data_IF_289848633600
#
_entry.id   IF_289848633600
#
_cell.length_a   1.000
_cell.length_b   1.000
_cell.length_c   1.000
_cell.angle_alpha   90.00
_cell.angle_beta   90.00
_cell.angle_gamma   90.00
#
_symmetry.space_group_name_H-M   'P 1'
#
loop_
_entity.id
_entity.type
_entity.pdbx_description
1 polymer ?
#
# COMPACT_ATOMS: atom_id res chain seq x y z
N UNK A 1 5.67 -0.15 33.31
CA UNK A 1 4.30 0.13 33.61
C UNK A 1 3.23 -0.22 32.86
N UNK A 2 1.78 -0.27 33.47
CA UNK A 2 0.59 -0.60 32.87
C UNK A 2 0.32 0.24 32.23
N UNK A 3 -0.01 0.14 30.46
CA UNK A 3 -0.76 0.81 29.73
C UNK A 3 -1.88 1.48 30.60
N UNK A 4 -2.25 2.55 29.97
CA UNK A 4 -3.25 3.72 30.82
C UNK A 4 -4.79 2.99 29.91
N UNK A 5 -6.07 3.18 31.06
CA UNK A 5 -7.48 2.31 30.38
C UNK A 5 -7.47 3.81 29.22
N UNK A 6 -7.36 5.13 29.17
CA UNK A 6 -7.49 6.04 28.13
C UNK A 6 -6.64 5.57 26.80
N UNK A 7 -5.29 5.45 27.30
CA UNK A 7 -4.36 4.74 26.13
C UNK A 7 -4.58 3.56 25.37
N UNK A 8 -5.33 2.58 26.14
CA UNK A 8 -5.83 1.05 25.77
C UNK A 8 -7.20 1.51 24.93
N UNK A 9 -7.67 2.24 25.12
CA UNK A 9 -9.30 2.27 24.46
C UNK A 9 -8.87 3.70 23.45
N UNK A 10 -8.27 4.68 23.65
CA UNK A 10 -7.21 5.19 22.48
C UNK A 10 -6.85 4.67 21.28
N UNK A 11 -6.17 3.78 21.29
CA UNK A 11 -5.63 2.67 20.55
C UNK A 11 -5.93 1.56 20.28
N UNK A 12 -6.97 1.14 20.61
CA UNK A 12 -7.96 0.14 20.31
C UNK A 12 -9.00 0.64 19.16
N UNK A 13 -9.26 1.86 19.39
CA UNK A 13 -10.14 2.46 18.44
C UNK A 13 -9.16 2.57 17.36
N UNK A 14 -8.30 2.38 16.55
CA UNK A 14 -7.47 2.50 15.50
C UNK A 14 -7.78 1.49 14.95
N UNK A 15 -8.35 0.37 15.15
CA UNK A 15 -8.88 -0.83 13.88
C UNK A 15 -9.94 0.38 12.97
N UNK A 16 -10.46 1.42 13.19
CA UNK A 16 -11.62 2.26 12.26
C UNK A 16 -10.67 2.94 11.36
N UNK A 17 -10.55 3.28 10.52
CA UNK A 17 -10.22 3.73 9.31
C UNK A 17 -10.18 5.40 9.74
N UNK A 18 -11.57 5.78 10.05
CA UNK A 18 -11.78 7.41 10.58
C UNK A 18 -11.46 7.85 11.78
N UNK A 19 -10.86 6.90 13.21
CA UNK A 19 -9.85 7.05 14.16
C UNK A 19 -8.72 7.07 13.73
N UNK A 20 -7.97 6.38 12.34
CA UNK A 20 -6.70 6.90 11.98
C UNK A 20 -6.74 7.93 11.77
N UNK A 21 -7.47 8.24 10.42
CA UNK A 21 -7.24 10.11 10.09
C UNK A 21 -7.23 10.47 11.08
N UNK A 22 -8.04 10.61 12.17
CA UNK A 22 -8.43 11.19 13.50
C UNK A 22 -7.09 11.76 14.04
N UNK A 23 -7.05 10.68 14.47
CA UNK A 23 -5.87 10.46 15.67
C UNK A 23 -4.24 10.39 14.95
N UNK A 24 -4.00 10.53 13.37
CA UNK A 24 -2.72 10.53 12.66
C UNK A 24 -2.46 9.52 13.12
N UNK A 25 -2.60 8.23 13.29
CA UNK A 25 -1.67 7.06 14.09
C UNK A 25 -2.79 5.50 13.38
N UNK A 26 -1.60 4.44 13.26
CA UNK A 26 -1.87 3.41 12.83
C UNK A 26 -1.09 2.25 14.20
N UNK A 27 -1.81 1.09 13.54
CA UNK A 27 -1.49 -0.13 14.43
C UNK A 27 -0.59 -0.94 13.59
N UNK A 28 0.73 -1.50 14.35
CA UNK A 28 1.70 -2.04 13.23
C UNK A 28 1.31 -3.37 14.48
N UNK A 29 1.44 -4.77 14.01
CA UNK A 29 1.57 -6.06 14.47
C UNK A 29 3.00 -7.50 13.97
N UNK A 30 3.25 -8.21 14.95
CA UNK A 30 3.97 -9.23 14.36
C UNK A 30 5.22 -8.73 14.53
N UNK A 31 6.25 -9.67 14.69
CA UNK A 31 7.36 -9.55 14.91
C UNK A 31 8.49 -9.49 14.17
N UNK A 32 8.08 -9.49 12.79
CA UNK A 32 8.80 -9.64 11.39
C UNK A 32 8.33 -8.13 11.15
N UNK A 33 7.14 -7.49 11.27
CA UNK A 33 6.86 -6.03 10.87
C UNK A 33 7.49 -4.73 11.60
N UNK A 34 7.46 -5.52 13.11
CA UNK A 34 7.98 -4.59 14.04
C UNK A 34 9.61 -4.18 13.49
N UNK A 35 10.09 -5.19 13.71
CA UNK A 35 11.33 -5.02 13.16
C UNK A 35 12.09 -4.78 12.18
N UNK A 36 10.68 -4.53 10.95
CA UNK A 36 11.23 -3.84 9.78
C UNK A 36 10.47 -2.15 9.98
N UNK A 37 9.38 -1.89 10.99
CA UNK A 37 9.10 -0.57 11.56
C UNK A 37 10.49 -0.18 12.08
N UNK A 38 11.41 -0.55 13.10
CA UNK A 38 12.34 0.03 14.06
C UNK A 38 13.36 0.34 13.33
N UNK A 39 13.39 -0.19 12.09
CA UNK A 39 14.93 -0.04 11.20
C UNK A 39 14.16 0.97 9.96
N UNK A 40 12.86 1.81 10.06
CA UNK A 40 12.21 2.45 9.04
C UNK A 40 12.58 3.76 9.48
N UNK A 41 12.36 4.85 8.50
CA UNK A 41 12.04 6.43 9.28
C UNK A 41 11.11 6.72 9.93
N UNK A 42 9.72 5.67 10.22
CA UNK A 42 8.39 5.87 10.52
C UNK A 42 8.54 6.68 12.27
N UNK A 43 7.90 7.46 12.48
CA UNK A 43 7.88 8.05 13.65
C UNK A 43 7.01 6.96 14.88
N UNK A 44 7.84 6.19 15.56
CA UNK A 44 7.29 4.95 16.35
C UNK A 44 6.46 6.01 17.55
N UNK A 45 5.34 6.23 18.24
CA UNK A 45 4.35 6.41 19.31
C UNK A 45 4.81 5.60 20.47
N UNK A 46 4.52 4.19 20.41
CA UNK A 46 4.85 3.59 21.44
C UNK A 46 4.96 2.40 21.20
N UNK A 47 5.62 1.45 21.50
CA UNK A 47 5.86 -0.21 21.34
C UNK A 47 5.60 -0.82 22.86
N UNK A 48 4.40 -1.62 22.21
CA UNK A 48 4.04 -2.96 23.48
C UNK A 48 4.56 -4.09 23.06
N UNK A 49 5.06 -4.61 24.15
CA UNK A 49 5.22 -5.79 24.03
C UNK A 49 4.80 -6.97 25.26
N UNK A 50 4.56 -7.88 25.13
CA UNK A 50 4.32 -9.19 26.20
C UNK A 50 5.56 -9.79 26.97
N UNK A 51 5.30 -10.44 28.10
CA UNK A 51 6.92 -10.85 28.63
C UNK A 51 7.33 -11.95 27.81
N UNK A 52 6.49 -12.54 26.58
CA UNK A 52 7.50 -13.25 25.70
C UNK A 52 8.32 -12.36 24.97
N UNK A 53 8.37 -11.46 24.79
CA UNK A 53 9.48 -10.16 24.29
C UNK A 53 9.79 -9.68 24.80
N UNK A 54 9.71 -9.44 26.26
CA UNK A 54 10.36 -8.47 27.02
C UNK A 54 11.86 -8.16 27.12
N UNK A 55 12.42 -9.43 26.48
CA UNK A 55 14.37 -9.49 26.05
C UNK A 55 14.90 -9.00 25.11
N UNK A 56 13.77 -8.77 24.16
CA UNK A 56 14.39 -8.43 22.67
C UNK A 56 14.21 -6.98 22.19
N UNK A 57 13.37 -6.41 23.23
CA UNK A 57 13.07 -4.86 22.96
C UNK A 57 13.10 -4.10 23.86
N UNK A 58 14.31 -3.68 24.81
CA UNK A 58 14.63 -3.08 26.11
C UNK A 58 13.51 -1.53 26.37
N UNK A 59 13.30 -0.95 25.10
CA UNK A 59 12.69 0.26 25.17
C UNK A 59 10.92 0.29 25.16
N UNK A 60 10.36 -1.11 25.08
CA UNK A 60 9.04 -1.47 24.69
C UNK A 60 7.99 -1.47 25.81
N UNK A 61 7.14 -1.48 26.37
CA UNK A 61 6.22 -0.98 27.01
C UNK A 61 5.10 -2.08 27.56
N UNK A 62 5.57 -3.01 28.73
CA UNK A 62 5.29 -4.30 29.15
C UNK A 62 3.97 -4.38 29.17
N UNK A 63 3.08 -5.00 28.41
CA UNK A 63 1.54 -5.09 28.53
C UNK A 63 0.80 -6.75 28.93
N UNK A 64 -0.13 -6.67 29.34
CA UNK A 64 -0.90 -7.95 29.96
C UNK A 64 -1.26 -8.68 28.38
N UNK A 65 -1.69 -10.02 28.50
CA UNK A 65 -2.23 -10.59 27.15
C UNK A 65 -3.02 -10.13 26.88
N UNK A 66 -3.83 -9.83 27.82
CA UNK A 66 -5.63 -9.55 27.93
C UNK A 66 -5.36 -7.87 26.76
N UNK A 67 -4.61 -7.29 27.53
CA UNK A 67 -4.29 -5.83 27.15
C UNK A 67 -3.97 -5.79 25.36
N UNK A 68 -2.79 -6.99 24.96
CA UNK A 68 -2.44 -7.52 23.77
C UNK A 68 -3.40 -7.78 22.63
N UNK A 69 -4.36 -8.72 23.22
CA UNK A 69 -5.85 -8.99 23.03
C UNK A 69 -6.79 -7.45 22.40
N UNK A 70 -6.76 -7.04 23.25
CA UNK A 70 -7.55 -5.85 23.04
C UNK A 70 -7.50 -4.89 21.97
N UNK A 71 -5.85 -5.05 21.71
CA UNK A 71 -5.05 -3.67 21.10
C UNK A 71 -4.94 -4.43 19.13
N UNK A 72 -4.38 -6.08 19.51
CA UNK A 72 -4.25 -6.70 18.38
C UNK A 72 -5.75 -6.86 17.47
N UNK A 73 -5.37 -6.77 15.92
CA UNK A 73 -6.84 -7.47 14.90
C UNK A 73 -6.63 -8.48 14.32
N UNK A 74 -5.58 -9.76 15.12
CA UNK A 74 -5.37 -10.97 14.50
C UNK A 74 -6.27 -11.41 15.17
N UNK A 75 -6.29 -12.74 14.62
CA UNK A 75 -7.30 -13.86 15.74
C UNK A 75 -6.27 -14.11 16.53
N UNK A 76 -4.71 -14.35 16.29
CA UNK A 76 -4.25 -14.97 17.20
C UNK A 76 -3.28 -13.78 18.04
N UNK A 77 -3.25 -12.76 19.13
CA UNK A 77 -3.04 -11.70 19.76
C UNK A 77 -1.23 -11.71 19.47
N UNK A 78 -1.00 -10.43 18.87
CA UNK A 78 0.57 -10.77 18.85
C UNK A 78 0.81 -9.73 20.11
N UNK A 79 1.94 -10.31 20.20
CA UNK A 79 3.33 -10.58 21.66
C UNK A 79 3.94 -9.34 21.36
N UNK A 80 3.80 -8.21 20.42
CA UNK A 80 4.35 -7.27 19.99
C UNK A 80 3.53 -5.82 19.24
N UNK A 81 3.49 -4.90 19.42
CA UNK A 81 2.54 -4.14 18.85
C UNK A 81 2.97 -2.45 18.58
N UNK A 82 3.20 -2.15 17.30
CA UNK A 82 3.79 -0.17 17.48
C UNK A 82 2.47 0.02 17.31
N UNK A 83 2.56 1.25 18.00
CA UNK A 83 1.36 2.24 17.50
C UNK A 83 2.27 3.62 16.52
N UNK A 84 1.85 3.81 15.85
CA UNK A 84 2.59 4.57 14.52
C UNK A 84 2.34 5.68 14.24
N UNK A 85 3.11 6.83 14.56
CA UNK A 85 2.58 8.24 13.18
C UNK A 85 2.13 7.69 11.62
N UNK A 86 1.16 8.45 11.37
CA UNK A 86 0.85 8.44 9.73
C UNK A 86 1.76 9.53 9.12
N UNK A 87 2.52 9.16 8.76
CA UNK A 87 3.58 10.40 7.50
C UNK A 87 2.86 11.02 6.97
N UNK A 88 3.25 12.49 6.89
CA UNK A 88 2.67 13.04 5.63
C UNK A 88 3.80 13.59 5.00
N UNK A 89 3.41 13.11 3.23
CA UNK A 89 4.26 12.63 2.05
C UNK A 89 4.06 13.58 1.39
N UNK A 90 5.48 14.71 0.93
CA UNK A 90 5.16 15.88 0.05
C UNK A 90 5.45 14.88 -1.54
N UNK A 91 4.45 15.69 -2.57
CA UNK A 91 5.05 15.19 -3.96
C UNK A 91 6.26 15.11 -4.57
N UNK A 92 6.62 14.06 -5.20
CA UNK A 92 8.11 14.24 -5.55
C UNK A 92 8.08 15.55 -6.84
N UNK A 93 9.16 16.66 -6.95
CA UNK A 93 9.09 17.30 -7.89
C UNK A 93 8.63 17.18 -9.60
N UNK A 94 9.06 16.07 -9.80
CA UNK A 94 8.90 15.49 -11.01
C UNK A 94 8.91 14.41 -11.20
N UNK A 95 8.06 13.56 -12.36
CA UNK A 95 7.98 12.23 -12.52
C UNK A 95 8.60 11.82 -13.91
N UNK A 96 9.62 11.61 -13.78
CA UNK A 96 10.73 11.17 -14.74
C UNK A 96 10.63 9.56 -15.94
N UNK A 97 9.63 8.99 -14.88
CA UNK A 97 9.48 7.77 -15.51
C UNK A 97 7.65 7.29 -15.11
N UNK A 98 7.38 5.93 -15.78
CA UNK A 98 5.91 5.17 -15.79
C UNK A 98 5.54 5.30 -14.28
N UNK A 99 4.56 6.11 -14.11
CA UNK A 99 3.98 6.13 -12.34
C UNK A 99 2.78 5.72 -12.50
N UNK A 100 2.60 4.98 -11.12
CA UNK A 100 1.45 3.61 -11.42
C UNK A 100 0.36 4.54 -10.25
N UNK A 101 -1.06 4.42 -10.88
CA UNK A 101 -2.13 4.62 -10.21
C UNK A 101 -3.29 3.64 -9.72
N UNK A 102 -3.67 3.79 -8.58
CA UNK A 102 -4.64 2.55 -8.70
C UNK A 102 -6.77 3.22 -8.30
N UNK A 103 -7.00 2.53 -9.33
CA UNK A 103 -8.41 3.21 -9.20
C UNK A 103 -9.21 1.93 -8.39
N UNK A 104 -10.01 2.92 -6.98
CA UNK A 104 -10.61 2.19 -6.61
C UNK A 104 -10.23 0.02 -6.19
N UNK A 105 -9.39 0.02 -5.78
CA UNK A 105 -8.63 -1.47 -5.37
C UNK A 105 -8.83 -1.89 -3.85
N UNK A 106 -10.04 -1.95 -3.37
CA UNK A 106 -10.50 -2.32 -2.33
C UNK A 106 -10.32 -3.32 -1.38
N UNK A 107 -9.46 -4.14 -1.59
CA UNK A 107 -9.29 -5.63 -1.08
C UNK A 107 -7.75 -4.78 -0.49
N UNK A 108 -7.60 -5.08 0.68
CA UNK A 108 -5.82 -4.76 1.59
C UNK A 108 -4.93 -5.46 1.38
N UNK A 109 -5.76 -7.19 0.95
CA UNK A 109 -4.58 -8.22 0.92
C UNK A 109 -3.75 -7.70 -1.04
N UNK A 110 -4.62 -7.34 -1.98
CA UNK A 110 -4.25 -7.11 -3.18
C UNK A 110 -3.34 -5.75 -2.69
N UNK A 111 -3.78 -4.70 -1.79
CA UNK A 111 -2.83 -3.45 -1.45
C UNK A 111 -1.78 -3.60 -1.31
N UNK A 112 -1.69 -4.39 -0.31
CA UNK A 112 -0.29 -4.93 0.57
C UNK A 112 0.46 -5.42 -0.73
N UNK A 113 0.21 -6.26 -1.75
CA UNK A 113 1.11 -7.56 -2.48
C UNK A 113 1.58 -6.34 -3.52
N UNK A 114 0.53 -5.73 -3.92
CA UNK A 114 0.97 -4.13 -4.88
C UNK A 114 2.33 -3.82 -4.23
N UNK A 115 1.76 -3.33 -3.04
CA UNK A 115 2.76 -1.84 -2.57
C UNK A 115 4.25 -2.81 -2.53
N UNK A 116 4.22 -4.35 -1.85
CA UNK A 116 5.54 -5.44 -2.24
C UNK A 116 6.32 -5.23 -3.70
N UNK A 117 5.19 -5.48 -4.35
CA UNK A 117 5.71 -5.15 -6.06
C UNK A 117 6.74 -4.42 -6.40
N UNK A 118 5.89 -3.02 -6.08
CA UNK A 118 6.57 -1.66 -5.97
C UNK A 118 7.50 -1.56 -5.65
N UNK A 119 7.57 -2.04 -4.07
CA UNK A 119 9.15 -1.62 -3.42
C UNK A 119 10.41 -2.65 -4.16
N UNK A 120 10.08 -4.04 -4.45
CA UNK A 120 10.85 -4.90 -5.38
C UNK A 120 11.44 -4.46 -6.50
N UNK A 121 10.35 -3.53 -7.18
CA UNK A 121 11.06 -2.81 -8.42
C UNK A 121 11.44 -1.46 -8.21
N UNK A 122 11.93 -1.29 -7.24
CA UNK A 122 11.98 0.06 -6.61
C UNK A 122 11.56 1.44 -6.82
N UNK A 123 10.05 1.09 -7.20
CA UNK A 123 8.81 2.58 -7.07
C UNK A 123 8.88 2.74 -5.13
N UNK A 124 9.44 4.11 -5.74
CA UNK A 124 9.25 4.66 -4.10
C UNK A 124 7.89 5.57 -3.72
N UNK A 125 7.09 5.32 -4.85
CA UNK A 125 5.48 6.49 -4.84
C UNK A 125 4.59 5.54 -5.34
N UNK A 126 3.50 5.63 -4.79
CA UNK A 126 2.09 4.90 -5.50
C UNK A 126 0.66 6.30 -5.50
N UNK A 127 -0.16 5.83 -6.27
CA UNK A 127 -0.96 7.27 -6.46
C UNK A 127 -2.56 5.87 -6.48
N UNK A 128 -2.82 6.41 -5.40
CA UNK A 128 -4.33 5.61 -4.69
C UNK A 128 -5.43 7.03 -5.02
N UNK A 129 -6.73 6.22 -5.77
CA UNK A 129 -8.40 7.46 -5.52
C UNK A 129 -8.21 6.88 -4.28
N UNK A 130 -9.13 8.12 -3.95
CA UNK A 130 -9.93 8.09 -2.55
C UNK A 130 -10.68 6.98 -1.97
N UNK A 131 -11.20 6.06 -2.95
CA UNK A 131 -12.13 4.97 -2.78
C UNK A 131 -10.90 3.56 -2.78
N UNK A 132 -9.78 4.25 -2.80
CA UNK A 132 -8.61 2.85 -2.46
C UNK A 132 -9.16 2.42 -0.79
N UNK A 133 -8.66 1.50 -0.98
CA UNK A 133 -8.79 0.57 0.66
C UNK A 133 -7.44 1.37 1.34
N UNK A 134 -7.45 1.61 2.85
CA UNK A 134 -6.50 2.92 3.74
C UNK A 134 -5.32 1.67 3.08
N UNK A 135 -4.45 2.37 3.28
CA UNK A 135 -2.96 1.42 3.47
C UNK A 135 -2.12 1.20 4.60
N UNK A 136 -2.75 2.26 5.52
CA UNK A 136 -2.62 2.11 6.78
C UNK A 136 -3.41 0.71 7.78
N UNK A 137 -4.44 0.26 6.60
CA UNK A 137 -5.24 -0.74 7.61
C UNK A 137 -4.61 -2.01 7.82
N UNK A 138 -4.74 -2.49 9.34
CA UNK A 138 -4.02 -3.28 9.56
C UNK A 138 -3.77 -4.63 8.76
N UNK A 139 -4.65 -5.00 8.01
CA UNK A 139 -4.51 -5.85 7.06
C UNK A 139 -3.39 -5.84 6.19
N UNK A 140 -3.71 -4.34 5.46
CA UNK A 140 -2.57 -3.95 4.54
C UNK A 140 -1.33 -3.93 4.76
N UNK A 141 -1.00 -3.36 6.49
CA UNK A 141 -0.16 -2.91 6.70
C UNK A 141 1.00 -4.78 6.62
N UNK A 142 -0.13 -5.84 7.08
CA UNK A 142 0.46 -7.46 7.33
C UNK A 142 1.36 -7.65 5.65
N UNK A 143 0.01 -7.76 4.75
CA UNK A 143 0.00 -7.69 3.64
C UNK A 143 1.47 -7.49 2.37
N UNK A 144 1.62 -6.26 3.48
CA UNK A 144 2.93 -5.73 3.27
C UNK A 144 4.17 -6.06 3.09
N UNK A 145 4.33 -6.58 4.28
CA UNK A 145 5.54 -7.19 4.92
C UNK A 145 6.77 -6.04 4.96
N UNK A 146 6.42 -4.78 5.10
CA UNK A 146 7.40 -3.83 5.59
C UNK A 146 7.43 -2.85 4.63
N UNK A 147 6.88 -3.34 3.68
CA UNK A 147 7.03 -2.69 2.13
C UNK A 147 6.15 -1.05 2.04
N UNK A 148 5.31 -0.90 3.04
CA UNK A 148 4.30 -0.21 3.50
C UNK A 148 5.51 1.38 4.17
N UNK A 149 6.94 0.73 4.63
CA UNK A 149 7.89 1.82 5.12
C UNK A 149 8.36 2.38 4.04
N UNK A 150 8.70 2.07 2.93
CA UNK A 150 9.12 2.07 1.99
C UNK A 150 8.88 2.95 0.43
N UNK A 151 7.60 2.62 0.33
CA UNK A 151 6.66 3.12 -0.95
C UNK A 151 6.11 4.10 -0.23
N UNK A 152 5.86 5.55 -0.52
CA UNK A 152 4.85 6.43 -0.07
C UNK A 152 3.48 6.29 -0.86
N UNK A 153 2.78 6.23 -0.25
CA UNK A 153 0.95 5.77 -1.16
C UNK A 153 0.77 7.63 -0.57
N UNK A 154 0.26 8.06 -1.90
CA UNK A 154 -0.29 9.03 -1.85
C UNK A 154 -1.30 9.28 -2.27
N UNK A 155 -2.59 9.70 -1.64
CA UNK A 155 -4.41 9.81 -2.14
C UNK A 155 -4.56 10.86 -2.61
N UNK A 156 -4.66 10.72 -4.18
CA UNK A 156 -4.99 11.90 -4.63
C UNK A 156 -6.46 11.82 -5.88
N UNK A 157 -7.27 12.51 -6.89
CA UNK A 157 -8.03 12.30 -7.11
C UNK A 157 -6.93 11.87 -8.75
N UNK A 158 -7.47 11.42 -10.20
CA UNK A 158 -6.97 10.85 -10.99
C UNK A 158 -6.63 12.05 -11.85
N UNK A 159 -7.71 13.72 -12.00
CA UNK A 159 -7.66 14.94 -12.56
C UNK A 159 -6.57 15.75 -11.48
N UNK A 160 -6.48 15.80 -10.44
CA UNK A 160 -5.41 16.39 -9.47
C UNK A 160 -3.92 15.82 -10.00
N UNK A 161 -3.84 14.75 -10.27
CA UNK A 161 -2.24 14.11 -10.46
C UNK A 161 -2.08 14.62 -12.15
N UNK A 162 -3.17 14.35 -12.92
CA UNK A 162 -3.14 14.72 -14.13
C UNK A 162 -2.65 16.53 -14.13
N UNK A 163 -3.50 16.97 -13.91
CA UNK A 163 -2.78 18.12 -13.72
C UNK A 163 -1.36 18.86 -13.55
N UNK A 164 -1.13 18.05 -12.01
CA UNK A 164 0.00 18.31 -11.13
C UNK A 164 1.26 17.57 -12.13
N UNK A 165 1.22 16.27 -13.18
CA UNK A 165 2.22 16.51 -13.62
C UNK A 165 2.58 16.17 -14.96
N UNK A 166 1.07 16.56 -15.58
CA UNK A 166 0.67 16.52 -16.98
C UNK A 166 1.62 15.50 -17.38
N UNK A 167 1.12 14.09 -17.87
CA UNK A 167 1.71 12.99 -18.68
C UNK A 167 0.97 12.76 -19.76
N UNK A 168 2.46 12.45 -20.96
CA UNK A 168 2.23 12.11 -22.12
C UNK A 168 1.34 10.78 -22.41
N UNK A 169 1.16 10.05 -22.15
CA UNK A 169 0.42 8.58 -21.51
C UNK A 169 0.13 8.40 -20.28
N UNK A 170 -1.32 8.07 -20.66
CA UNK A 170 -2.35 7.47 -19.95
C UNK A 170 -2.76 6.23 -20.15
N UNK A 171 -2.39 5.37 -19.45
CA UNK A 171 -2.26 3.88 -19.89
C UNK A 171 -3.16 3.48 -19.15
N UNK A 172 -4.03 2.39 -19.57
CA UNK A 172 -4.92 1.66 -19.23
C UNK A 172 -4.74 0.34 -19.06
N UNK A 173 -5.22 -0.29 -18.25
CA UNK A 173 -4.87 -2.12 -18.19
C UNK A 173 -5.88 -3.01 -18.31
N UNK A 174 -5.97 -3.46 -19.80
CA UNK A 174 -7.70 -4.14 -19.88
C UNK A 174 -7.08 -5.18 -20.88
N UNK A 175 -8.50 -6.07 -20.84
CA UNK A 175 -8.34 -7.18 -21.55
C UNK A 175 -8.17 -7.14 -23.10
N UNK A 176 -8.31 -6.24 -23.73
CA UNK A 176 -8.18 -5.71 -25.09
C UNK A 176 -6.80 -5.18 -25.64
N UNK A 177 -6.28 -4.80 -24.80
CA UNK A 177 -5.33 -3.87 -24.87
C UNK A 177 -4.22 -4.16 -26.06
N UNK A 178 -3.26 -3.30 -26.08
CA UNK A 178 -1.98 -3.97 -27.04
C UNK A 178 -1.49 -4.31 -26.01
N UNK A 179 -0.38 -5.62 -26.49
CA UNK A 179 0.36 -6.44 -25.55
C UNK A 179 1.14 -6.05 -25.10
N UNK A 180 1.55 -6.27 -23.72
CA UNK A 180 2.41 -5.91 -22.94
C UNK A 180 3.86 -5.92 -23.45
N UNK A 181 4.05 -7.17 -24.13
CA UNK A 181 5.55 -7.24 -24.35
C UNK A 181 6.02 -6.62 -25.42
N UNK A 182 5.06 -6.09 -26.44
CA UNK A 182 5.57 -5.57 -27.55
C UNK A 182 5.54 -4.05 -27.27
N UNK A 183 4.62 -3.57 -26.52
CA UNK A 183 4.64 -1.68 -25.87
C UNK A 183 5.42 -1.46 -25.62
N UNK A 184 6.30 -0.37 -26.12
CA UNK A 184 7.05 0.39 -25.63
C UNK A 184 6.90 1.38 -24.90
N UNK A 185 6.77 1.75 -23.45
CA UNK A 185 7.00 2.18 -22.18
C UNK A 185 8.05 3.52 -22.73
N UNK A 186 7.43 4.32 -23.00
CA UNK A 186 8.98 5.55 -23.37
C UNK A 186 7.61 6.84 -23.18
N UNK A 187 8.23 7.68 -23.07
CA UNK A 187 7.91 9.07 -22.02
C UNK A 187 7.76 9.17 -20.77
N UNK A 188 6.61 10.24 -20.27
CA UNK A 188 6.21 10.58 -19.23
C UNK A 188 4.89 9.79 -19.19
N UNK A 189 4.72 8.66 -17.97
CA UNK A 189 3.21 7.62 -18.51
C UNK A 189 2.72 7.67 -16.97
N UNK A 190 1.68 7.67 -16.88
CA UNK A 190 0.80 7.04 -15.70
C UNK A 190 0.23 5.50 -16.40
N UNK A 191 0.16 4.69 -15.44
CA UNK A 191 -0.19 3.16 -15.55
C UNK A 191 -1.26 2.98 -14.64
N UNK A 192 -2.50 2.95 -15.27
CA UNK A 192 -3.79 2.50 -14.35
C UNK A 192 -4.19 1.12 -13.89
N UNK A 193 -4.48 1.30 -12.73
CA UNK A 193 -5.00 -0.27 -12.25
C UNK A 193 -6.47 -0.26 -11.64
N UNK A 194 -6.97 -0.74 -12.23
CA UNK A 194 -8.29 -0.55 -11.63
C UNK A 194 -9.19 -1.97 -10.68
N UNK A 195 -10.11 -1.12 -10.45
CA UNK A 195 -10.99 -2.31 -9.45
C UNK A 195 -11.30 -4.12 -10.19
N UNK A 196 -11.11 -5.02 -8.81
CA UNK A 196 -11.11 -6.44 -9.19
C UNK A 196 -12.25 -6.44 -10.15
N UNK A 197 -13.20 -6.13 -9.72
CA UNK A 197 -14.69 -6.24 -10.04
C UNK A 197 -15.29 -5.19 -11.41
N UNK A 198 -14.70 -3.97 -10.91
CA UNK A 198 -15.45 -2.71 -12.08
C UNK A 198 -14.47 -3.06 -12.73
N UNK A 199 -13.10 -3.12 -12.90
CA UNK A 199 -11.93 -2.62 -13.71
C UNK A 199 -11.87 -1.08 -13.37
N UNK A 200 -11.68 -0.13 -14.65
CA UNK A 200 -11.04 0.75 -14.64
C UNK A 200 -12.79 1.75 -14.32
N UNK A 201 -12.33 3.06 -13.62
CA UNK A 201 -13.73 3.73 -13.62
C UNK A 201 -13.93 4.57 -15.10
N UNK A 202 -15.05 4.80 -15.46
CA UNK A 202 -15.61 5.24 -16.72
C UNK A 202 -15.18 6.48 -16.63
N UNK A 203 -14.83 7.64 -15.65
CA UNK A 203 -14.44 9.00 -15.44
C UNK A 203 -13.00 8.64 -15.80
N UNK A 204 -12.37 8.11 -15.56
CA UNK A 204 -10.85 7.48 -16.40
C UNK A 204 -10.60 6.96 -17.61
N UNK A 205 -11.37 5.84 -17.54
CA UNK A 205 -11.45 5.50 -18.82
C UNK A 205 -11.41 6.59 -20.07
N UNK A 206 -12.22 7.54 -20.14
CA UNK A 206 -12.34 8.08 -21.26
C UNK A 206 -11.11 9.38 -21.13
N UNK A 207 -9.98 9.36 -20.52
CA UNK A 207 -8.95 9.54 -20.17
C UNK A 207 -7.83 8.50 -20.62
N UNK A 208 -7.92 7.94 -21.03
CA UNK A 208 -6.82 6.42 -21.10
C UNK A 208 -6.70 6.80 -22.64
N UNK A 209 -5.39 7.10 -23.13
CA UNK A 209 -5.19 7.43 -24.26
C UNK A 209 -3.86 6.15 -25.11
N UNK A 210 -3.56 5.13 -24.53
CA UNK A 210 -3.24 3.89 -24.57
C UNK A 210 -3.80 2.77 -23.93
N UNK A 211 -4.26 1.53 -24.33
CA UNK A 211 -4.54 0.27 -23.50
C UNK A 211 -3.70 -0.66 -23.72
N UNK A 212 -2.82 -1.45 -22.79
CA UNK A 212 -2.38 -2.80 -22.63
C UNK A 212 -3.12 -3.71 -21.81
N UNK A 213 -2.62 -4.97 -22.39
CA UNK A 213 -3.15 -6.32 -22.04
C UNK A 213 -2.25 -7.41 -21.62
N UNK A 214 -1.85 -8.27 -20.90
CA UNK A 214 -1.42 -9.38 -20.83
C UNK A 214 -1.56 -10.41 -21.38
N UNK A 215 -1.25 -10.51 -22.56
CA UNK A 215 -1.84 -12.02 -23.30
C UNK A 215 -1.99 -13.14 -22.52
N UNK A 216 -3.12 -13.95 -22.74
CA UNK A 216 -4.17 -14.68 -22.15
C UNK A 216 -4.07 -15.96 -22.98
N UNK A 217 -3.97 -16.86 -22.88
CA UNK A 217 -4.00 -18.19 -23.09
C UNK A 217 -4.60 -19.53 -22.53
N UNK A 218 -5.23 -19.03 -21.48
CA UNK A 218 -5.99 -20.00 -20.78
C UNK A 218 -7.86 -19.22 -20.72
N UNK A 219 -8.45 -19.96 -20.34
CA UNK A 219 -10.03 -19.36 -19.77
C UNK A 219 -10.74 -18.53 -18.86
N UNK A 220 -9.38 -18.30 -17.65
CA UNK A 220 -9.77 -17.53 -17.04
C UNK A 220 -10.05 -15.68 -17.08
N UNK A 221 -11.20 -15.55 -17.01
CA UNK A 221 -11.72 -14.28 -17.18
C UNK A 221 -10.84 -13.16 -17.02
N UNK A 222 -10.13 -12.48 -15.65
CA UNK A 222 -9.15 -11.91 -15.84
C UNK A 222 -8.29 -12.18 -14.46
N UNK A 223 -6.89 -11.48 -14.33
CA UNK A 223 -6.13 -11.68 -13.35
C UNK A 223 -5.83 -10.73 -12.58
N UNK A 224 -6.22 -11.63 -11.22
CA UNK A 224 -5.34 -10.95 -9.96
C UNK A 224 -5.06 -9.02 -10.06
N UNK A 225 -5.52 -8.25 -9.37
CA UNK A 225 -4.96 -7.15 -9.79
C UNK A 225 -3.33 -6.94 -9.23
N UNK A 226 -3.32 -7.80 -7.96
CA UNK A 226 -1.61 -7.50 -7.87
C UNK A 226 -0.82 -8.14 -8.35
N UNK A 227 -1.56 -9.20 -9.10
CA UNK A 227 -0.76 -10.00 -9.86
C UNK A 227 -0.34 -9.58 -11.55
N UNK A 228 -1.37 -8.58 -12.02
CA UNK A 228 -1.19 -8.42 -12.66
C UNK A 228 -0.42 -6.79 -12.85
N UNK A 229 -0.22 -6.23 -11.64
CA UNK A 229 0.67 -5.08 -11.37
C UNK A 229 2.16 -5.82 -11.31
N UNK A 230 2.36 -6.98 -10.65
CA UNK A 230 3.87 -7.29 -10.41
C UNK A 230 4.10 -7.92 -12.01
N UNK A 231 3.49 -8.44 -12.86
CA UNK A 231 3.58 -9.02 -13.96
C UNK A 231 4.32 -7.60 -15.07
N UNK A 232 2.87 -6.03 -15.25
CA UNK A 232 3.60 -5.47 -15.71
C UNK A 232 4.60 -4.45 -15.28
N UNK A 233 4.98 -4.60 -13.96
CA UNK A 233 6.13 -4.23 -13.30
C UNK A 233 7.86 -4.76 -13.61
N UNK A 234 7.53 -5.95 -13.89
CA UNK A 234 8.54 -6.83 -14.21
C UNK A 234 8.66 -6.43 -15.69
N UNK A 235 8.00 -6.23 -16.86
CA UNK A 235 8.41 -5.65 -18.12
C UNK A 235 8.73 -4.72 -18.02
N UNK A 236 7.75 -3.74 -17.55
CA UNK A 236 8.15 -2.10 -17.32
C UNK A 236 9.98 -2.48 -16.99
N UNK A 237 10.00 -3.02 -15.73
CA UNK A 237 11.74 -2.70 -15.54
C UNK A 237 12.43 -3.77 -16.61
N UNK A 238 12.16 -4.54 -17.24
CA UNK A 238 13.30 -5.73 -18.13
C UNK A 238 13.49 -4.30 -19.70
N UNK A 239 12.85 -3.51 -19.78
CA UNK A 239 12.94 -2.78 -20.95
C UNK A 239 13.60 -1.26 -20.57
N UNK A 240 13.68 -1.04 -19.33
CA UNK A 240 14.40 0.21 -18.75
C UNK A 240 15.61 0.28 -18.76
N UNK A 241 16.05 -1.26 -18.30
CA UNK A 241 17.58 -1.94 -17.67
C UNK A 241 18.05 -2.31 -18.70
N UNK A 242 17.84 -2.47 -19.92
CA UNK A 242 18.23 -2.51 -20.42
C UNK A 242 19.01 -1.66 -22.04
#
# INVERSE_FOLDING_TARGET
>A
MTISRNDLKKFSSLKRRSKRNELGLFIVEGKKICDELIRSDFELERLFVTENYKSDYSNAELISNKDAERLSNLKNQSNIIGIVKIPKYDFPKNIDTTTIYLDRVSDPGNMGTILRSLDWFGYSNIYCSTNCVDVFNNKTVMASMGSVFRVKAHTISFDEICEKFSFENIIGTTLDGENLYSFPFIGKSILVLGNEANGISEEIENKINKNISIPKKGNAESLNVSIATAIILNEINRKTTL
#
